data_IF_670661183562
#
_entry.id   IF_670661183562
#
_cell.length_a   1.000
_cell.length_b   1.000
_cell.length_c   1.000
_cell.angle_alpha   90.00
_cell.angle_beta   90.00
_cell.angle_gamma   90.00
#
_symmetry.space_group_name_H-M   'P 1'
#
loop_
_entity.id
_entity.type
_entity.pdbx_description
1 polymer ?
#
# COMPACT_ATOMS: atom_id res chain seq x y z
N UNK A 1 6.77 -0.67 -20.19
CA UNK A 1 7.65 -1.51 -20.75
C UNK A 1 7.12 -2.46 -21.12
N UNK A 2 6.77 -3.53 -20.37
CA UNK A 2 6.16 -5.04 -20.71
C UNK A 2 4.41 -4.88 -20.48
N UNK A 3 3.85 -3.79 -20.27
CA UNK A 3 2.05 -3.49 -20.88
C UNK A 3 2.85 -2.14 -21.83
N UNK A 4 2.84 -2.11 -22.83
CA UNK A 4 3.32 -0.37 -23.53
C UNK A 4 2.23 0.07 -23.97
N UNK A 5 0.68 -0.46 -23.71
CA UNK A 5 -0.23 0.65 -23.36
C UNK A 5 -0.59 1.57 -22.47
N UNK A 6 0.54 1.05 -21.56
CA UNK A 6 0.30 2.34 -20.59
C UNK A 6 1.10 3.93 -20.76
N UNK A 7 1.84 3.32 -22.10
CA UNK A 7 2.38 4.68 -22.28
C UNK A 7 1.50 5.77 -22.96
N UNK A 8 0.59 5.29 -23.58
CA UNK A 8 -0.57 6.14 -24.17
C UNK A 8 -1.27 7.28 -23.25
N UNK A 9 -1.16 6.98 -22.00
CA UNK A 9 -1.72 7.87 -20.72
C UNK A 9 -0.46 9.47 -20.82
N UNK A 10 0.62 9.19 -21.36
CA UNK A 10 1.77 10.03 -21.28
C UNK A 10 1.19 11.32 -22.40
N UNK A 11 0.31 10.77 -23.16
CA UNK A 11 -0.49 12.01 -24.69
C UNK A 11 -1.41 12.42 -23.69
N UNK A 12 -1.78 12.36 -22.85
CA UNK A 12 -3.27 13.26 -22.24
C UNK A 12 -3.33 12.87 -20.79
N UNK A 13 -2.82 12.49 -20.02
CA UNK A 13 -2.47 12.58 -18.74
C UNK A 13 -1.30 14.06 -18.30
N UNK A 14 -2.16 15.15 -17.42
CA UNK A 14 -1.38 15.64 -16.52
C UNK A 14 -0.50 15.39 -15.33
N UNK A 15 0.29 16.04 -15.08
CA UNK A 15 1.13 15.74 -13.74
C UNK A 15 -0.40 15.41 -12.49
N UNK A 16 0.26 14.41 -11.88
CA UNK A 16 -0.51 14.75 -10.89
C UNK A 16 -0.85 15.53 -9.60
N UNK A 17 -1.25 15.95 -9.32
CA UNK A 17 -1.59 16.51 -8.05
C UNK A 17 -1.09 15.56 -6.97
N UNK A 18 -1.26 16.26 -5.85
CA UNK A 18 -1.06 16.19 -4.48
C UNK A 18 -2.31 14.73 -3.82
N UNK A 19 -3.29 14.99 -4.32
CA UNK A 19 -4.80 14.09 -4.22
C UNK A 19 -5.17 13.49 -5.58
N UNK A 20 -4.39 13.16 -6.60
CA UNK A 20 -4.82 12.59 -8.04
C UNK A 20 -4.00 11.39 -7.59
N UNK A 21 -4.74 10.09 -8.36
CA UNK A 21 -3.93 9.30 -8.46
C UNK A 21 -4.44 8.22 -10.18
N UNK A 22 -4.05 7.94 -10.54
CA UNK A 22 -4.40 7.53 -12.54
C UNK A 22 -4.81 6.03 -12.47
N UNK A 23 -6.14 5.72 -12.66
CA UNK A 23 -6.45 4.31 -12.73
C UNK A 23 -6.14 3.90 -13.87
N UNK A 24 -5.58 2.81 -14.16
CA UNK A 24 -5.86 2.31 -15.73
C UNK A 24 -6.16 0.85 -15.70
N UNK A 25 -7.44 0.21 -16.45
CA UNK A 25 -7.73 -0.80 -16.53
C UNK A 25 -7.84 -1.54 -17.88
N UNK A 26 -7.39 -2.64 -18.02
CA UNK A 26 -7.67 -3.27 -19.31
C UNK A 26 -6.04 -3.62 -19.62
N UNK A 27 -4.92 -3.31 -19.04
CA UNK A 27 -3.71 -3.62 -19.41
C UNK A 27 -2.88 -4.50 -19.85
N UNK A 28 -2.96 -5.09 -21.37
CA UNK A 28 -2.69 -6.36 -21.71
C UNK A 28 -1.01 -6.32 -21.64
N UNK A 29 -0.20 -7.13 -20.95
CA UNK A 29 1.05 -7.38 -20.88
C UNK A 29 1.36 -8.47 -22.06
N UNK A 30 2.61 -8.09 -22.99
CA UNK A 30 3.12 -8.71 -24.18
C UNK A 30 4.92 -8.93 -24.14
N UNK A 31 5.13 -8.84 -23.20
CA UNK A 31 6.45 -9.32 -22.84
C UNK A 31 6.93 -9.67 -21.37
N UNK A 32 8.09 -10.89 -21.29
CA UNK A 32 8.55 -11.50 -19.92
C UNK A 32 10.31 -10.68 -20.18
N UNK A 33 10.83 -10.45 -18.89
CA UNK A 33 11.72 -9.65 -18.76
C UNK A 33 12.72 -10.03 -18.10
N UNK A 34 14.30 -10.04 -17.62
CA UNK A 34 14.85 -10.40 -16.57
C UNK A 34 15.54 -9.56 -16.28
N UNK A 35 15.78 -9.46 -14.87
CA UNK A 35 16.60 -8.42 -14.06
C UNK A 35 16.18 -6.85 -14.05
N UNK A 36 17.30 -6.43 -13.58
CA UNK A 36 16.52 -4.51 -13.03
C UNK A 36 17.51 -3.53 -13.65
N UNK A 37 17.33 -2.41 -13.38
CA UNK A 37 18.52 -1.48 -14.01
C UNK A 37 19.21 -1.60 -14.76
N UNK A 38 20.45 -1.39 -15.07
CA UNK A 38 21.36 -1.76 -16.30
C UNK A 38 21.17 -3.06 -16.42
N UNK A 39 20.69 -4.10 -15.72
CA UNK A 39 20.87 -5.60 -15.54
C UNK A 39 19.35 -5.94 -16.69
N UNK A 40 18.65 -4.64 -17.30
CA UNK A 40 17.05 -5.23 -17.42
C UNK A 40 17.15 -5.59 -18.82
N UNK A 41 16.46 -6.78 -19.03
CA UNK A 41 16.99 -7.75 -20.57
C UNK A 41 15.33 -8.23 -20.95
N UNK A 42 14.89 -8.22 -22.04
CA UNK A 42 13.58 -8.63 -22.71
C UNK A 42 13.88 -9.78 -23.26
N UNK A 43 13.54 -11.10 -22.86
CA UNK A 43 13.39 -12.19 -22.54
C UNK A 43 12.96 -13.48 -23.12
N UNK A 44 11.71 -12.67 -23.88
CA UNK A 44 10.47 -13.47 -24.75
C UNK A 44 9.23 -12.91 -24.82
N UNK A 45 8.36 -13.16 -25.86
CA UNK A 45 6.90 -12.83 -25.83
C UNK A 45 6.21 -13.46 -24.28
N UNK A 46 5.08 -12.20 -24.31
CA UNK A 46 4.36 -12.78 -23.02
C UNK A 46 2.95 -12.76 -23.73
N UNK A 47 1.94 -14.52 -23.60
CA UNK A 47 0.72 -14.76 -23.81
C UNK A 47 -0.03 -14.25 -22.49
N UNK A 48 -0.87 -12.88 -22.56
CA UNK A 48 -1.72 -13.14 -21.36
C UNK A 48 -2.91 -13.85 -21.25
N UNK A 49 -3.10 -14.49 -20.84
CA UNK A 49 -3.66 -15.48 -20.55
C UNK A 49 -5.11 -15.23 -19.52
N UNK A 50 -4.94 -13.64 -18.78
CA UNK A 50 -5.91 -13.49 -17.57
C UNK A 50 -7.09 -12.94 -18.63
N UNK A 51 -7.80 -13.14 -17.54
CA UNK A 51 -9.61 -12.92 -18.43
C UNK A 51 -9.87 -11.81 -18.58
N UNK A 52 -11.09 -11.95 -19.65
CA UNK A 52 -11.68 -10.48 -19.40
C UNK A 52 -12.85 -10.56 -18.53
N UNK A 53 -12.93 -9.07 -18.08
CA UNK A 53 -14.48 -8.41 -17.97
C UNK A 53 -15.69 -8.30 -18.86
N UNK A 54 -16.34 -7.61 -18.53
CA UNK A 54 -17.92 -7.78 -18.63
C UNK A 54 -17.57 -6.74 -20.24
N UNK A 55 -16.79 -5.59 -20.00
CA UNK A 55 -16.54 -5.10 -20.89
C UNK A 55 -15.40 -5.31 -22.36
N UNK A 56 -14.78 -6.96 -22.28
CA UNK A 56 -13.77 -7.20 -23.07
C UNK A 56 -12.61 -6.50 -22.90
N UNK A 57 -12.27 -6.04 -21.25
CA UNK A 57 -10.76 -5.63 -20.89
C UNK A 57 -10.42 -6.79 -20.44
N UNK A 58 -9.09 -6.62 -20.57
CA UNK A 58 -8.16 -7.70 -19.80
C UNK A 58 -8.17 -7.19 -17.84
N UNK A 59 -8.94 -8.52 -16.79
CA UNK A 59 -8.53 -8.25 -15.55
C UNK A 59 -7.45 -8.00 -14.68
N UNK A 60 -6.62 -6.63 -15.40
CA UNK A 60 -5.86 -6.50 -14.91
C UNK A 60 -6.13 -5.15 -14.60
N UNK A 61 -5.21 -4.37 -13.32
CA UNK A 61 -6.23 -2.67 -12.72
C UNK A 61 -4.55 -2.48 -11.72
N UNK A 62 -4.21 -1.37 -12.79
CA UNK A 62 -2.72 -0.66 -12.94
C UNK A 62 -3.07 0.65 -11.78
N UNK A 63 -2.88 0.98 -10.86
CA UNK A 63 -3.06 2.60 -10.03
C UNK A 63 -1.35 3.14 -9.81
N UNK A 64 -1.29 4.01 -10.97
CA UNK A 64 -0.28 5.04 -10.76
C UNK A 64 -0.31 5.84 -9.45
N UNK A 65 0.92 6.08 -8.68
CA UNK A 65 0.85 6.94 -7.23
C UNK A 65 2.46 7.48 -7.44
N UNK A 66 2.31 8.79 -7.17
CA UNK A 66 4.20 9.29 -6.93
C UNK A 66 3.92 9.66 -6.00
N UNK A 67 5.27 8.94 -5.54
CA UNK A 67 6.08 9.27 -3.61
C UNK A 67 6.84 10.74 -3.84
N UNK A 68 7.27 11.17 -2.60
CA UNK A 68 7.91 12.66 -2.92
C UNK A 68 9.56 12.16 -3.28
N UNK A 69 10.04 12.54 -3.80
CA UNK A 69 11.47 12.51 -4.31
C UNK A 69 12.57 13.46 -3.34
N UNK A 70 13.25 12.07 -2.88
CA UNK A 70 14.48 12.88 -2.32
C UNK A 70 13.94 13.40 -0.78
N UNK A 71 13.15 12.79 0.29
CA UNK A 71 12.21 13.15 1.05
C UNK A 71 13.21 14.25 2.05
N UNK A 72 14.49 13.33 2.17
CA UNK A 72 15.44 13.49 3.48
C UNK A 72 14.62 13.63 4.62
N UNK A 73 14.28 14.99 5.49
CA UNK A 73 13.43 15.16 6.53
C UNK A 73 12.02 15.43 6.45
N UNK A 74 11.60 15.31 5.50
CA UNK A 74 10.17 15.70 5.10
C UNK A 74 9.35 14.38 5.20
N UNK A 75 10.18 12.71 4.89
CA UNK A 75 9.71 11.84 5.67
C UNK A 75 9.18 11.71 6.77
N UNK A 76 9.30 12.20 7.55
CA UNK A 76 9.33 12.36 8.79
C UNK A 76 8.86 13.54 9.72
N UNK A 77 8.36 14.37 8.89
CA UNK A 77 7.76 15.68 9.15
C UNK A 77 6.04 15.51 8.50
N UNK A 78 5.56 15.83 9.49
CA UNK A 78 3.67 15.39 9.64
C UNK A 78 2.89 16.10 8.42
N UNK A 79 3.43 16.71 7.85
CA UNK A 79 3.35 17.39 6.42
C UNK A 79 3.43 16.17 5.41
N UNK A 80 4.78 16.12 5.49
CA UNK A 80 5.38 14.71 4.34
C UNK A 80 4.34 13.51 4.85
N UNK A 81 4.50 13.12 6.19
CA UNK A 81 3.99 11.90 6.25
C UNK A 81 2.26 11.94 5.38
N UNK A 82 1.25 12.95 5.80
CA UNK A 82 0.42 13.13 5.29
C UNK A 82 0.11 12.75 3.92
N UNK A 83 1.14 14.01 2.89
CA UNK A 83 0.95 13.57 2.04
C UNK A 83 1.22 12.26 1.42
N UNK A 84 1.77 11.99 1.82
CA UNK A 84 2.50 10.23 1.27
C UNK A 84 1.04 9.54 1.87
N UNK A 85 0.81 9.72 2.98
CA UNK A 85 -0.58 8.47 3.31
C UNK A 85 -2.17 8.60 2.29
N UNK A 86 -2.21 10.46 1.83
CA UNK A 86 -3.31 10.76 1.50
C UNK A 86 -3.11 10.00 -0.35
N UNK A 87 -1.65 10.33 -0.67
CA UNK A 87 -1.58 10.27 -1.82
C UNK A 87 -1.85 8.17 -2.17
N UNK A 88 -1.04 7.70 -1.35
CA UNK A 88 -1.65 5.85 -1.32
C UNK A 88 -3.07 5.90 -0.94
N UNK A 89 -3.53 6.70 -0.46
CA UNK A 89 -5.31 6.42 0.36
C UNK A 89 -6.44 6.66 -1.36
N UNK A 90 -5.89 7.88 -2.25
CA UNK A 90 -6.45 8.05 -3.17
C UNK A 90 -6.58 7.17 -4.33
N UNK A 91 -4.89 6.38 -4.72
CA UNK A 91 -5.05 5.51 -5.10
C UNK A 91 -5.03 4.08 -4.89
N UNK A 92 -5.43 3.76 -3.74
CA UNK A 92 -5.97 2.92 -2.87
C UNK A 92 -7.67 2.68 -2.91
N UNK A 93 -8.62 3.79 -3.14
CA UNK A 93 -10.10 4.05 -3.15
C UNK A 93 -10.56 3.45 -3.40
N UNK A 94 -11.52 2.57 -3.50
CA UNK A 94 -12.46 1.66 -4.44
C UNK A 94 -13.72 2.67 -4.56
N UNK A 95 -14.23 3.25 -5.81
CA UNK A 95 -14.65 4.38 -6.11
C UNK A 95 -16.46 3.43 -5.88
N UNK A 96 -16.78 2.52 -6.42
CA UNK A 96 -17.38 1.37 -6.51
C UNK A 96 -18.03 0.68 -5.38
N UNK A 97 -17.30 0.74 -4.27
CA UNK A 97 -17.99 0.63 -2.89
C UNK A 97 -18.36 2.01 -2.31
N UNK A 98 -17.76 3.22 -2.73
CA UNK A 98 -17.92 4.57 -1.61
C UNK A 98 -19.43 4.54 -1.61
N UNK A 99 -20.33 4.01 -3.15
CA UNK A 99 -21.82 4.45 -3.72
C UNK A 99 -22.45 3.79 -2.27
N UNK A 100 -21.93 2.13 -1.88
CA UNK A 100 -22.99 1.84 -0.73
C UNK A 100 -22.88 1.85 0.86
N UNK A 101 -21.78 2.85 0.84
CA UNK A 101 -21.76 3.45 2.46
C UNK A 101 -22.74 4.60 2.60
N UNK A 102 -22.51 5.47 1.31
CA UNK A 102 -23.78 6.93 1.56
C UNK A 102 -24.74 5.88 1.05
N UNK A 103 -25.64 5.44 1.99
CA UNK A 103 -27.07 5.52 2.08
C UNK A 103 -27.73 7.01 1.96
N UNK A 104 -28.03 7.21 0.99
CA UNK A 104 -28.79 8.60 0.98
C UNK A 104 -30.26 7.92 1.83
N UNK A 105 -31.34 8.70 2.75
CA UNK A 105 -31.89 8.25 3.65
C UNK A 105 -33.26 7.91 2.63
N UNK A 106 -33.47 6.35 2.47
CA UNK A 106 -34.63 5.72 1.27
C UNK A 106 -36.07 5.58 2.29
N UNK A 107 -36.68 6.23 1.39
CA UNK A 107 -38.04 6.18 1.53
C UNK A 107 -38.33 4.89 1.35
N UNK A 108 -39.36 4.04 2.49
CA UNK A 108 -39.46 2.43 2.05
C UNK A 108 -40.93 2.78 1.01
N UNK A 109 -40.28 2.60 0.35
CA UNK A 109 -41.43 1.50 -1.03
C UNK A 109 -41.14 1.79 -2.33
N UNK A 110 -40.11 0.81 -3.03
CA UNK A 110 -40.47 0.50 -4.64
C UNK A 110 -39.85 -1.12 -4.67
N UNK A 111 -40.41 -2.05 -4.47
CA UNK A 111 -39.82 -3.40 -4.90
C UNK A 111 -39.37 -3.04 -6.34
N UNK A 112 -38.28 -3.17 -6.87
CA UNK A 112 -38.02 -3.55 -8.06
C UNK A 112 -36.46 -4.43 -8.11
N UNK A 113 -36.74 -5.83 -9.05
CA UNK A 113 -35.75 -7.04 -8.74
C UNK A 113 -34.63 -6.69 -9.01
N UNK A 114 -33.58 -7.47 -8.63
CA UNK A 114 -32.24 -7.67 -9.20
C UNK A 114 -31.83 -7.72 -9.85
N UNK A 115 -30.58 -7.24 -10.37
CA UNK A 115 -29.52 -8.46 -10.09
C UNK A 115 -28.85 -8.35 -9.42
N UNK A 116 -28.61 -9.94 -9.11
CA UNK A 116 -27.57 -10.59 -8.33
C UNK A 116 -26.17 -10.16 -8.82
N UNK A 117 -25.56 -9.26 -8.06
CA UNK A 117 -24.13 -8.41 -8.06
C UNK A 117 -23.61 -10.02 -7.96
N UNK A 118 -23.08 -10.84 -8.41
CA UNK A 118 -22.10 -11.58 -7.74
C UNK A 118 -21.03 -11.24 -7.20
N UNK A 119 -20.55 -12.04 -6.51
CA UNK A 119 -19.10 -12.18 -5.38
C UNK A 119 -18.70 -10.41 -5.47
N UNK A 120 -18.78 -10.00 -4.28
CA UNK A 120 -17.77 -9.25 -3.80
C UNK A 120 -16.68 -9.17 -4.02
N UNK A 121 -16.03 -9.17 -5.04
CA UNK A 121 -14.57 -9.68 -5.85
C UNK A 121 -13.79 -9.01 -4.78
N UNK A 122 -13.29 -9.26 -3.55
CA UNK A 122 -12.11 -8.75 -2.27
C UNK A 122 -10.78 -8.73 -3.16
N UNK A 123 -10.79 -7.62 -3.37
CA UNK A 123 -9.69 -6.89 -4.39
C UNK A 123 -8.99 -5.65 -3.22
N UNK A 124 -7.79 -6.66 -2.90
CA UNK A 124 -6.74 -6.40 -2.05
C UNK A 124 -5.80 -5.37 -3.00
N UNK A 125 -4.61 -5.32 -2.39
CA UNK A 125 -3.84 -4.12 -2.60
C UNK A 125 -2.81 -4.63 -2.69
N UNK A 126 -1.70 -4.98 -4.38
CA UNK A 126 -0.54 -5.92 -4.75
C UNK A 126 0.26 -4.67 -4.46
N UNK A 127 1.59 -4.47 -4.00
CA UNK A 127 2.79 -3.49 -3.41
C UNK A 127 4.02 -3.68 -3.11
N UNK A 128 4.63 -2.77 -2.98
CA UNK A 128 6.04 -3.04 -2.27
C UNK A 128 6.50 -1.99 -1.91
N UNK A 129 8.06 -1.94 -1.88
CA UNK A 129 8.74 -0.37 -1.35
C UNK A 129 9.06 0.97 -2.33
N UNK A 130 7.45 1.29 -1.99
CA UNK A 130 7.21 2.63 -3.01
C UNK A 130 7.60 3.62 -2.55
N UNK A 131 8.40 4.71 -3.22
CA UNK A 131 9.43 5.81 -3.32
C UNK A 131 10.55 5.11 -2.48
N UNK A 132 11.18 4.15 -2.22
CA UNK A 132 12.12 3.81 -1.53
C UNK A 132 13.17 3.77 -2.25
N UNK A 133 13.40 3.46 -3.54
CA UNK A 133 14.33 2.96 -4.21
C UNK A 133 15.43 4.54 -4.35
N UNK A 134 15.09 5.17 -6.07
CA UNK A 134 15.60 6.30 -6.83
C UNK A 134 14.98 7.47 -5.82
N UNK A 135 13.96 7.67 -5.32
CA UNK A 135 13.36 8.50 -4.17
C UNK A 135 13.97 8.25 -2.98
N UNK A 136 14.69 7.53 -2.25
CA UNK A 136 15.47 7.48 -1.13
C UNK A 136 14.58 7.72 0.27
N UNK A 137 12.94 6.66 -0.13
CA UNK A 137 12.10 6.99 0.65
C UNK A 137 12.71 6.11 1.85
N UNK A 138 12.38 6.05 3.10
CA UNK A 138 12.59 4.68 4.51
C UNK A 138 10.66 3.55 4.41
N UNK A 139 11.65 2.60 4.02
CA UNK A 139 10.65 1.12 3.55
C UNK A 139 9.91 0.98 4.67
N UNK A 140 10.64 1.20 5.98
CA UNK A 140 9.92 0.92 7.06
C UNK A 140 8.51 1.34 7.09
N UNK A 141 8.95 2.98 7.75
CA UNK A 141 7.85 3.82 7.14
C UNK A 141 6.86 3.54 6.11
N UNK A 142 7.39 3.63 4.60
CA UNK A 142 6.20 3.68 3.65
C UNK A 142 5.50 2.12 3.93
N UNK A 143 5.87 0.99 4.58
CA UNK A 143 5.05 -0.05 4.53
C UNK A 143 4.19 0.01 5.40
N UNK A 144 4.17 0.87 6.58
CA UNK A 144 3.11 1.20 6.97
C UNK A 144 2.33 2.32 6.90
N UNK A 145 2.81 3.37 5.90
CA UNK A 145 1.75 3.95 5.43
C UNK A 145 0.84 3.78 4.24
N UNK A 146 1.49 2.55 3.90
CA UNK A 146 0.50 1.73 2.52
C UNK A 146 -0.26 0.85 3.41
N UNK A 147 -0.29 0.24 4.30
CA UNK A 147 -0.97 -0.92 5.53
C UNK A 147 -2.09 0.31 6.16
N UNK A 148 -1.72 1.75 6.45
CA UNK A 148 -3.18 2.82 7.25
C UNK A 148 -3.33 3.51 5.50
N UNK A 149 -3.44 3.67 4.91
CA UNK A 149 -4.20 3.75 3.60
C UNK A 149 -4.88 2.97 3.14
N UNK A 150 -4.35 1.63 3.24
CA UNK A 150 -5.25 0.42 2.56
C UNK A 150 -6.68 0.45 3.22
N UNK A 151 -6.06 0.09 4.76
CA UNK A 151 -7.11 -0.04 5.83
C UNK A 151 -8.03 1.06 6.18
N UNK A 152 -7.45 2.55 5.47
CA UNK A 152 -8.67 3.12 5.57
C UNK A 152 -9.56 3.32 4.25
N UNK A 153 -8.77 2.58 3.09
CA UNK A 153 -9.34 2.90 1.91
C UNK A 153 -10.56 1.27 1.77
N UNK A 154 -10.14 0.51 3.33
CA UNK A 154 -11.55 -0.81 3.23
C UNK A 154 -10.91 -1.47 2.53
N UNK A 155 -9.47 -1.66 2.34
CA UNK A 155 -9.32 -2.79 1.04
C UNK A 155 -9.04 -4.16 2.53
N UNK A 156 -9.38 -5.46 2.17
CA UNK A 156 -9.68 -6.35 2.42
C UNK A 156 -8.25 -7.30 2.82
N UNK A 157 -6.95 -6.45 1.81
CA UNK A 157 -5.52 -7.32 2.07
C UNK A 157 -4.83 -6.01 1.53
N UNK A 158 -3.59 -6.61 2.23
CA UNK A 158 -1.86 -5.94 1.08
C UNK A 158 -1.45 -6.86 0.98
N UNK A 159 -0.72 -7.11 0.36
CA UNK A 159 0.04 -7.97 -0.72
C UNK A 159 1.43 -7.29 -0.70
N UNK A 160 2.21 -7.21 0.15
CA UNK A 160 3.77 -6.31 0.18
C UNK A 160 4.84 -7.58 -0.23
N UNK A 161 5.67 -6.61 -1.67
CA UNK A 161 6.72 -7.33 -2.23
C UNK A 161 7.70 -7.30 -1.46
N UNK A 162 8.45 -7.50 -0.34
CA UNK A 162 9.98 -6.64 0.06
C UNK A 162 10.85 -6.80 -0.71
N UNK A 163 11.03 -7.28 -1.50
CA UNK A 163 12.13 -7.73 -2.54
C UNK A 163 13.57 -8.02 -1.71
N UNK A 164 13.42 -8.77 -0.89
CA UNK A 164 14.35 -8.91 0.23
C UNK A 164 14.99 -8.27 0.51
N UNK A 165 14.41 -6.64 0.33
CA UNK A 165 15.06 -5.58 1.58
C UNK A 165 15.40 -5.72 3.05
N UNK A 166 16.43 -6.18 3.61
CA UNK A 166 16.80 -5.98 4.66
C UNK A 166 16.47 -5.37 6.31
N UNK A 167 15.82 -4.27 5.54
CA UNK A 167 15.00 -3.29 6.89
C UNK A 167 13.96 -3.93 7.19
N UNK A 168 13.05 -4.63 6.15
CA UNK A 168 11.86 -5.13 6.30
C UNK A 168 11.76 -6.37 7.12
N UNK A 169 13.26 -6.77 7.69
CA UNK A 169 13.01 -8.06 7.94
C UNK A 169 12.68 -8.21 8.88
N UNK A 170 11.83 -7.29 10.27
CA UNK A 170 10.75 -7.47 11.17
C UNK A 170 9.31 -7.35 11.28
N UNK A 171 9.07 -6.88 9.42
CA UNK A 171 8.03 -6.33 9.31
C UNK A 171 7.01 -7.40 9.64
N UNK A 172 7.35 -8.79 9.72
CA UNK A 172 5.88 -9.57 10.07
C UNK A 172 5.96 -9.95 11.78
N UNK A 173 6.94 -9.63 12.34
CA UNK A 173 6.81 -9.36 13.96
C UNK A 173 5.89 -8.23 14.27
N UNK A 174 5.70 -7.09 13.65
CA UNK A 174 4.95 -5.89 13.94
C UNK A 174 4.39 -6.03 13.50
N UNK A 175 3.71 -7.10 12.15
CA UNK A 175 2.30 -7.05 11.76
C UNK A 175 1.48 -7.79 12.91
N UNK A 176 2.30 -8.95 13.32
CA UNK A 176 1.85 -10.06 14.35
C UNK A 176 1.50 -9.06 15.59
N UNK A 177 2.05 -8.35 15.73
CA UNK A 177 1.96 -7.11 17.45
C UNK A 177 1.05 -6.57 17.24
N UNK A 178 0.77 -6.10 16.11
CA UNK A 178 -0.52 -4.91 15.81
C UNK A 178 -1.96 -5.41 15.74
N UNK A 179 -1.69 -6.53 15.33
CA UNK A 179 -2.86 -7.43 15.14
C UNK A 179 -3.26 -8.09 16.41
N UNK A 180 -2.65 -8.42 16.84
CA UNK A 180 -2.47 -9.04 18.21
C UNK A 180 -3.18 -8.54 19.15
N UNK A 181 -2.55 -6.66 19.63
CA UNK A 181 -3.27 -5.78 20.21
C UNK A 181 -4.31 -4.83 19.37
N UNK A 182 -4.82 -5.44 18.43
CA UNK A 182 -6.27 -4.87 17.99
C UNK A 182 -5.60 -3.38 17.74
N UNK A 183 -4.92 -2.76 17.12
CA UNK A 183 -4.92 -1.74 17.08
C UNK A 183 -5.33 -1.29 15.78
N UNK A 184 -6.48 0.09 15.92
CA UNK A 184 -6.74 1.34 14.68
C UNK A 184 -5.73 1.57 13.57
N UNK A 185 -6.25 2.37 12.57
CA UNK A 185 -5.42 2.76 11.61
C UNK A 185 -5.03 4.29 12.76
N UNK A 186 -6.03 4.65 13.39
CA UNK A 186 -5.26 5.98 14.40
C UNK A 186 -4.64 5.83 15.09
N UNK A 187 -4.40 4.77 15.86
CA UNK A 187 -3.05 4.21 17.04
C UNK A 187 -1.93 3.97 16.05
N UNK A 188 -1.79 3.37 15.51
CA UNK A 188 -0.75 2.88 14.45
C UNK A 188 -0.36 4.53 13.93
N UNK A 189 -1.11 5.20 12.97
CA UNK A 189 -0.50 6.06 12.78
C UNK A 189 -0.06 7.43 13.82
N UNK A 190 -0.37 7.01 15.43
CA UNK A 190 0.13 8.16 16.42
C UNK A 190 1.18 7.19 16.57
N UNK A 191 1.52 6.17 16.37
CA UNK A 191 2.81 5.67 16.72
C UNK A 191 4.25 5.62 15.99
N UNK A 192 3.83 5.63 14.31
CA UNK A 192 4.31 6.82 13.45
C UNK A 192 4.85 8.24 13.65
N UNK A 193 3.79 8.68 13.71
CA UNK A 193 4.30 10.22 13.62
C UNK A 193 4.98 10.59 15.49
N UNK A 194 5.04 9.59 16.13
CA UNK A 194 5.54 9.39 17.48
C UNK A 194 6.69 9.04 17.20
N UNK A 195 7.49 8.20 16.93
CA UNK A 195 8.53 7.62 16.51
C UNK A 195 9.55 8.68 15.31
N UNK A 196 8.43 9.63 14.93
CA UNK A 196 8.98 10.40 13.30
C UNK A 196 9.08 11.94 14.29
N UNK A 197 8.97 12.30 14.89
CA UNK A 197 8.87 13.12 16.18
C UNK A 197 10.55 13.05 16.93
N UNK A 198 10.47 11.77 17.42
CA UNK A 198 11.85 11.31 18.05
C UNK A 198 12.91 11.48 16.75
N UNK A 199 12.76 10.75 15.63
CA UNK A 199 13.87 10.94 14.34
C UNK A 199 14.06 12.26 14.56
N UNK A 200 13.61 13.20 14.55
CA UNK A 200 13.40 14.61 13.96
C UNK A 200 14.55 15.18 14.96
N UNK A 201 14.31 14.74 16.40
CA UNK A 201 14.68 15.23 17.26
C UNK A 201 16.20 14.53 17.53
N UNK A 202 16.07 13.58 17.08
CA UNK A 202 17.65 12.64 17.19
C UNK A 202 17.42 12.10 18.73
N UNK A 203 16.26 11.65 19.34
CA UNK A 203 16.47 10.96 19.96
C UNK A 203 15.94 9.51 19.89
N UNK A 204 15.44 8.84 18.94
CA UNK A 204 15.70 7.47 18.32
C UNK A 204 16.98 7.56 17.31
N UNK A 205 17.65 6.44 17.17
CA UNK A 205 18.79 6.32 16.05
C UNK A 205 18.00 4.78 15.30
N UNK A 206 16.93 3.56 16.05
CA UNK A 206 16.54 2.81 15.61
C UNK A 206 15.63 3.17 14.21
N UNK A 207 15.64 1.89 13.46
CA UNK A 207 14.38 1.60 12.20
C UNK A 207 13.05 1.51 13.42
N UNK A 208 11.96 2.02 12.77
CA UNK A 208 10.64 2.30 13.18
C UNK A 208 9.98 0.48 13.64
N UNK A 209 10.60 -0.37 12.79
CA UNK A 209 9.89 -1.86 12.89
C UNK A 209 10.84 -2.36 14.21
N UNK A 210 11.79 -2.12 14.33
CA UNK A 210 12.28 -2.31 15.96
C UNK A 210 12.04 -1.14 17.07
N UNK A 211 11.70 -0.35 16.53
CA UNK A 211 11.59 0.61 17.89
C UNK A 211 9.99 0.93 18.23
N UNK A 212 9.11 0.03 17.53
CA UNK A 212 7.57 -0.16 17.61
C UNK A 212 7.87 -0.98 18.82
N UNK A 213 8.31 -2.69 18.39
CA UNK A 213 8.72 -4.11 19.01
C UNK A 213 8.88 -3.50 20.29
N UNK A 214 8.34 -3.92 21.62
CA UNK A 214 9.21 -4.26 23.35
C UNK A 214 10.21 -4.28 23.07
N UNK A 215 11.13 -3.92 23.72
CA UNK A 215 12.61 -4.79 24.14
C UNK A 215 12.34 -6.31 24.32
N UNK A 216 12.80 -7.40 23.50
CA UNK A 216 13.33 -8.42 24.25
C UNK A 216 13.63 -8.49 25.67
N UNK A 217 13.06 -8.44 26.57
CA UNK A 217 13.14 -9.42 28.01
C UNK A 217 13.53 -10.44 28.04
N UNK A 218 14.79 -10.91 27.20
CA UNK A 218 15.62 -11.61 27.83
C UNK A 218 16.32 -12.36 29.09
N UNK A 219 15.60 -12.24 30.12
CA UNK A 219 15.87 -12.52 31.20
C UNK A 219 14.52 -12.27 32.27
N UNK A 220 13.88 -13.28 32.96
CA UNK A 220 12.95 -13.56 33.53
C UNK A 220 11.43 -13.86 33.58
N UNK A 221 11.74 -15.95 33.62
CA UNK A 221 10.99 -16.55 34.14
C UNK A 221 11.46 -18.02 33.68
N UNK A 222 12.57 -18.32 34.88
CA UNK A 222 12.99 -19.67 34.82
C UNK A 222 12.90 -19.51 36.35
N UNK A 223 12.29 -19.07 37.01
CA UNK A 223 12.47 -19.23 38.71
C UNK A 223 11.07 -18.94 39.44
N UNK A 224 10.25 -20.23 38.70
CA UNK A 224 9.45 -20.57 40.03
C UNK A 224 9.17 -22.43 39.72
N UNK A 225 10.10 -23.10 40.63
CA UNK A 225 10.13 -24.08 40.70
C UNK A 225 10.29 -23.98 42.24
N UNK A 226 9.62 -24.59 43.06
CA UNK A 226 9.23 -24.74 44.43
C UNK A 226 8.05 -24.09 45.13
N UNK A 227 6.96 -24.95 45.79
CA UNK A 227 6.87 -26.06 46.20
C UNK A 227 5.59 -26.94 45.40
#
# INVERSE_FOLDING_TARGET
MINPELIVGMLFMASMEDNEAIEIVGAERFSQYMGYGSSFRFVGDYLDTKPLDAMGRRKTRIVAIDALDCPTKLQYETSGLLREVNKAFVGFLDQSKHQFDVKPFQDSNSKDNHPSVNSVDCIGVSTGNWGCGAFGGNPEIKSMIQWLAASQAHRPFVNYYTFEDGSLRRLEEVIQWVLRHGWTVGELWHMIVEYSSQRLKRETFDGFLTWLLPEDNANNDADYMCE
#
